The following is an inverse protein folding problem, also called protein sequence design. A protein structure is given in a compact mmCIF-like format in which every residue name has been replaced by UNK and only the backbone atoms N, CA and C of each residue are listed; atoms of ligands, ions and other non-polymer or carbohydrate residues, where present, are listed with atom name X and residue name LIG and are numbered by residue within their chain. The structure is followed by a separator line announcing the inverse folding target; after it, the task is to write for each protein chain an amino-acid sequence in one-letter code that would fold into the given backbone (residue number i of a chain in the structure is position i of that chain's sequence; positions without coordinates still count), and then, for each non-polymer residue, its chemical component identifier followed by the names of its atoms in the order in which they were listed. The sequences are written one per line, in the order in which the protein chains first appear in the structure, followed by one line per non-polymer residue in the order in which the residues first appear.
data_IF_572871782328
#
_entry.id   IF_572871782328
#
_cell.length_a   1.000
_cell.length_b   1.000
_cell.length_c   1.000
_cell.angle_alpha   90.00
_cell.angle_beta   90.00
_cell.angle_gamma   90.00
#
_symmetry.space_group_name_H-M   'P 1'
#
loop_
_entity.id
_entity.type
_entity.pdbx_description
1 polymer ?
#
# COMPACT_ATOMS: atom_id res chain seq x y z
N UNK A 1 18.02 -23.78 1.34
CA UNK A 1 18.25 -22.93 2.40
C UNK A 1 16.99 -21.52 3.02
N UNK A 2 17.20 -22.12 4.36
CA UNK A 2 15.36 -21.14 4.72
C UNK A 2 15.60 -20.03 4.67
N UNK A 3 14.67 -19.39 4.85
CA UNK A 3 14.71 -17.70 4.87
C UNK A 3 13.56 -17.41 5.49
N UNK A 4 13.22 -16.09 5.98
CA UNK A 4 12.05 -15.14 6.54
C UNK A 4 11.65 -14.06 6.16
N UNK A 5 10.54 -14.06 5.59
CA UNK A 5 9.85 -13.01 5.09
C UNK A 5 9.39 -12.85 6.39
N UNK A 6 9.18 -11.07 6.57
CA UNK A 6 8.57 -10.12 7.24
C UNK A 6 7.47 -9.11 6.13
N UNK A 7 6.08 -9.41 7.02
CA UNK A 7 5.35 -8.25 6.57
C UNK A 7 4.34 -7.59 7.87
N UNK A 8 5.03 -5.93 7.56
CA UNK A 8 4.47 -5.04 9.18
C UNK A 8 3.29 -4.13 8.27
N UNK A 9 2.17 -5.17 8.02
CA UNK A 9 0.98 -4.51 7.98
C UNK A 9 0.44 -3.28 8.56
N UNK A 10 -1.12 -2.75 8.62
CA UNK A 10 -1.48 -1.59 9.35
C UNK A 10 -2.27 -2.45 10.26
N UNK A 11 -2.68 -3.95 9.91
CA UNK A 11 -3.49 -4.50 11.00
C UNK A 11 -2.73 -5.60 11.36
N UNK A 12 -2.05 -6.47 10.81
CA UNK A 12 -1.73 -7.57 11.25
C UNK A 12 0.00 -6.95 11.26
N UNK A 13 0.73 -7.77 11.28
CA UNK A 13 1.94 -8.40 11.17
C UNK A 13 2.27 -9.93 10.69
N UNK A 14 2.48 -9.93 9.63
CA UNK A 14 3.11 -11.56 9.29
C UNK A 14 4.44 -11.76 8.74
N UNK A 15 4.68 -13.44 9.44
CA UNK A 15 6.03 -14.01 9.27
C UNK A 15 5.89 -15.49 8.71
N UNK A 16 7.21 -15.37 7.61
CA UNK A 16 6.72 -16.84 6.84
C UNK A 16 8.47 -17.31 6.74
N UNK A 17 8.24 -19.01 7.41
CA UNK A 17 9.72 -19.17 6.56
C UNK A 17 9.11 -20.41 5.20
N UNK A 18 10.33 -19.77 4.70
CA UNK A 18 10.24 -20.65 3.11
C UNK A 18 11.61 -21.46 3.24
N UNK A 19 11.70 -22.44 2.54
CA UNK A 19 12.62 -23.28 1.95
C UNK A 19 12.65 -23.46 0.42
N UNK A 20 13.60 -23.33 -0.44
CA UNK A 20 13.72 -23.32 -1.44
C UNK A 20 12.79 -22.63 -2.63
N UNK A 21 11.76 -21.56 -1.60
CA UNK A 21 10.92 -20.80 -2.42
C UNK A 21 9.53 -21.88 -2.15
N UNK A 22 9.12 -22.63 -1.41
CA UNK A 22 8.05 -23.84 -0.83
C UNK A 22 7.55 -22.87 0.64
N UNK A 23 6.61 -22.97 1.24
CA UNK A 23 6.37 -22.34 2.73
C UNK A 23 6.28 -24.02 3.41
N UNK A 24 7.09 -23.38 4.46
CA UNK A 24 7.49 -24.03 5.56
C UNK A 24 6.46 -23.82 6.85
N UNK A 25 6.03 -22.91 7.44
CA UNK A 25 5.30 -22.15 8.13
C UNK A 25 5.11 -20.64 8.24
N UNK A 26 3.98 -20.64 8.97
CA UNK A 26 3.74 -18.73 8.81
C UNK A 26 3.32 -18.74 10.10
N UNK A 27 3.30 -17.14 10.72
CA UNK A 27 2.83 -16.80 12.15
C UNK A 27 1.69 -15.13 11.51
N UNK A 28 1.23 -15.68 12.06
CA UNK A 28 -0.14 -13.95 11.26
C UNK A 28 -0.06 -13.12 13.39
N UNK A 29 0.26 -12.45 13.62
CA UNK A 29 -0.07 -11.63 15.40
C UNK A 29 -0.87 -10.36 14.56
N UNK A 30 -1.82 -9.78 15.56
CA UNK A 30 -2.67 -8.35 15.44
C UNK A 30 -1.58 -7.44 15.70
N UNK A 31 -1.61 -6.33 14.98
CA UNK A 31 -0.97 -4.99 14.85
C UNK A 31 -1.19 -4.54 15.58
N UNK A 32 -1.42 -4.54 17.15
CA UNK A 32 -2.28 -3.90 18.21
C UNK A 32 -1.81 -2.36 18.20
N UNK A 33 -0.71 -1.59 17.35
CA UNK A 33 -0.38 -0.70 17.80
C UNK A 33 -1.36 0.80 17.63
N UNK A 34 -2.49 0.58 17.35
CA UNK A 34 -3.02 1.53 16.99
C UNK A 34 -3.25 2.46 18.24
N UNK A 35 -3.15 4.07 18.45
CA UNK A 35 -3.13 4.93 19.46
C UNK A 35 -4.42 5.58 19.01
N UNK A 36 -4.96 5.90 20.15
CA UNK A 36 -5.87 7.12 20.38
C UNK A 36 -5.71 8.53 19.84
N UNK A 37 -5.37 9.08 18.81
CA UNK A 37 -5.53 10.06 18.16
C UNK A 37 -6.44 10.90 19.18
N UNK A 38 -5.83 12.77 18.98
CA UNK A 38 -6.32 13.79 19.63
C UNK A 38 -7.53 14.18 18.32
N UNK A 39 -7.05 13.88 17.20
CA UNK A 39 -8.24 13.97 16.02
C UNK A 39 -8.76 13.66 15.39
N UNK A 40 -10.09 13.63 15.13
CA UNK A 40 -10.88 12.66 14.06
C UNK A 40 -9.85 12.04 12.85
N UNK A 41 -9.09 12.80 12.56
CA UNK A 41 -8.44 12.04 11.39
C UNK A 41 -6.99 11.65 11.51
N UNK A 42 -6.62 11.67 12.19
CA UNK A 42 -5.12 11.58 12.87
C UNK A 42 -5.36 9.47 12.96
N UNK A 43 -4.56 8.75 12.11
CA UNK A 43 -4.27 7.54 11.90
C UNK A 43 -2.54 7.47 12.62
N UNK A 44 -2.56 6.87 13.73
CA UNK A 44 -1.21 7.07 14.67
C UNK A 44 -0.71 5.64 15.24
N UNK A 45 -0.21 4.97 15.07
CA UNK A 45 0.68 3.79 15.76
C UNK A 45 1.84 3.98 16.35
N UNK A 46 1.43 2.81 17.92
CA UNK A 46 2.75 2.54 18.95
C UNK A 46 3.82 1.99 17.92
N UNK A 47 5.37 2.92 17.20
CA UNK A 47 6.65 1.82 16.89
C UNK A 47 7.13 0.97 17.69
N UNK A 48 7.15 1.48 19.00
CA UNK A 48 7.52 -0.05 19.93
C UNK A 48 6.80 -0.96 20.31
N UNK A 49 5.44 -1.07 19.93
CA UNK A 49 4.69 -1.81 19.94
C UNK A 49 4.28 -2.86 19.21
N UNK A 50 4.82 -1.99 18.02
CA UNK A 50 5.12 -2.18 16.30
C UNK A 50 6.41 -3.90 16.22
N UNK A 51 7.33 -2.84 16.90
CA UNK A 51 8.24 -3.43 16.88
C UNK A 51 8.37 -4.98 18.04
N UNK A 52 7.67 -4.98 19.04
CA UNK A 52 7.72 -5.66 19.76
C UNK A 52 7.27 -7.34 19.28
N UNK A 53 5.88 -6.77 18.87
CA UNK A 53 5.50 -8.15 18.08
C UNK A 53 6.57 -8.77 16.86
N UNK A 54 6.40 -7.71 15.92
CA UNK A 54 7.99 -8.32 15.03
C UNK A 54 9.14 -9.54 15.54
N UNK A 55 9.94 -8.63 16.80
CA UNK A 55 10.50 -9.44 17.33
C UNK A 55 10.09 -10.83 17.60
N UNK A 56 8.65 -10.79 18.25
CA UNK A 56 7.98 -11.54 19.02
C UNK A 56 8.08 -12.91 17.79
N UNK A 57 7.40 -12.24 16.57
CA UNK A 57 7.05 -13.27 15.43
C UNK A 57 8.77 -14.09 14.62
N UNK A 58 9.65 -13.09 14.98
CA UNK A 58 11.07 -13.48 14.74
C UNK A 58 11.68 -14.58 15.58
N UNK A 59 11.48 -14.28 16.78
CA UNK A 59 12.27 -15.19 17.88
C UNK A 59 11.20 -16.48 18.12
N UNK A 60 9.69 -17.03 17.63
CA UNK A 60 9.57 -17.97 17.91
C UNK A 60 9.32 -18.84 17.09
N UNK A 61 9.77 -18.45 15.11
CA UNK A 61 9.88 -18.74 13.89
C UNK A 61 11.37 -19.34 13.96
N UNK A 62 12.36 -18.87 14.75
CA UNK A 62 13.65 -18.72 15.00
C UNK A 62 13.99 -19.84 15.90
N UNK A 63 12.99 -19.83 17.03
CA UNK A 63 13.21 -21.13 17.82
C UNK A 63 12.62 -22.43 17.11
N UNK A 64 11.94 -22.52 16.21
CA UNK A 64 11.53 -23.68 15.68
C UNK A 64 12.83 -24.03 14.15
N UNK A 65 13.02 -23.28 13.58
CA UNK A 65 13.90 -22.78 12.35
C UNK A 65 15.31 -22.12 12.33
N UNK A 66 16.17 -22.52 13.43
CA UNK A 66 17.28 -21.92 13.99
C UNK A 66 18.63 -21.98 12.54
N UNK A 67 18.13 -22.90 11.49
CA UNK A 67 18.92 -22.99 10.09
C UNK A 67 18.93 -21.43 9.01
N UNK A 68 17.74 -20.72 9.97
CA UNK A 68 17.28 -19.58 8.78
C UNK A 68 18.74 -18.26 8.66
N UNK A 69 18.75 -18.31 7.02
CA UNK A 69 20.11 -17.92 7.00
C UNK A 69 19.59 -16.65 5.98
N UNK A 70 18.25 -15.77 6.04
CA UNK A 70 18.18 -14.59 5.35
C UNK A 70 16.77 -14.54 5.80
N UNK A 71 17.04 -12.69 6.36
CA UNK A 71 15.14 -12.41 6.34
C UNK A 71 14.97 -10.99 5.27
N UNK A 72 13.86 -11.09 5.13
CA UNK A 72 13.31 -9.86 3.96
C UNK A 72 12.14 -9.52 4.52
N UNK A 73 12.23 -8.40 4.73
CA UNK A 73 10.86 -7.29 5.01
C UNK A 73 10.08 -6.49 4.24
N UNK A 74 9.36 -6.63 4.51
CA UNK A 74 7.84 -5.43 3.79
C UNK A 74 6.78 -4.84 4.80
N UNK A 75 6.13 -4.25 4.44
CA UNK A 75 5.06 -3.28 5.05
C UNK A 75 4.13 -1.91 4.44
N UNK A 76 3.22 -1.60 5.52
CA UNK A 76 2.93 -0.34 5.26
C UNK A 76 3.52 0.78 4.43
N UNK A 77 3.37 0.89 2.85
CA UNK A 77 3.92 2.35 2.85
C UNK A 77 3.94 3.24 3.20
N UNK A 78 4.67 4.57 2.81
CA UNK A 78 4.37 6.26 3.22
C UNK A 78 4.57 6.61 4.57
N UNK A 79 4.12 5.67 5.24
CA UNK A 79 3.88 6.31 6.88
C UNK A 79 5.26 7.07 7.77
N UNK A 80 5.54 7.54 8.19
CA UNK A 80 6.54 8.25 8.60
C UNK A 80 6.63 7.81 10.48
N UNK A 81 8.00 7.62 11.36
CA UNK A 81 8.29 7.60 12.42
C UNK A 81 9.32 8.26 12.53
N UNK A 82 9.44 9.38 13.77
CA UNK A 82 11.34 9.62 13.49
C UNK A 82 11.27 9.15 14.96
N UNK A 83 13.06 9.13 14.65
CA UNK A 83 13.96 8.84 15.57
C UNK A 83 15.13 9.38 16.20
N UNK A 84 15.74 9.33 17.22
CA UNK A 84 16.40 10.22 17.50
C UNK A 84 18.14 9.36 17.03
N UNK A 85 19.07 10.77 17.39
CA UNK A 85 20.15 9.74 16.82
C UNK A 85 20.94 8.26 17.91
N UNK A 86 20.17 7.72 18.56
CA UNK A 86 20.27 6.11 19.50
C UNK A 86 19.71 5.83 18.42
N UNK A 87 18.75 5.43 17.31
CA UNK A 87 17.46 5.00 16.62
C UNK A 87 16.77 4.41 17.47
N UNK A 88 15.84 5.93 18.46
CA UNK A 88 15.16 5.23 19.41
C UNK A 88 14.01 5.84 18.58
N UNK A 89 12.69 5.68 18.55
CA UNK A 89 11.26 6.00 17.77
C UNK A 89 11.05 7.47 19.23
N UNK A 90 10.81 8.78 18.86
CA UNK A 90 10.80 9.78 19.31
C UNK A 90 9.40 10.72 19.03
N UNK A 91 8.16 10.07 18.00
CA UNK A 91 7.48 10.03 18.04
C UNK A 91 6.41 8.63 17.33
N UNK A 92 4.81 8.71 17.71
CA UNK A 92 4.38 7.91 16.64
C UNK A 92 4.29 7.50 15.69
N UNK A 93 4.07 6.25 15.46
CA UNK A 93 4.25 6.02 13.18
C UNK A 93 2.91 6.40 13.19
N UNK A 94 2.90 8.09 12.18
CA UNK A 94 1.82 8.31 11.69
C UNK A 94 1.83 7.84 10.21
N UNK A 95 0.72 7.20 10.33
CA UNK A 95 0.35 6.06 9.17
C UNK A 95 -0.11 6.82 7.70
N UNK A 96 0.36 5.38 6.59
CA UNK A 96 0.05 6.05 5.58
C UNK A 96 -2.16 6.51 4.94
N UNK A 97 -2.45 6.52 6.41
CA UNK A 97 -3.89 6.79 6.66
C UNK A 97 -4.43 8.18 7.40
N UNK A 98 -3.17 8.50 7.54
CA UNK A 98 -3.35 10.05 8.53
C UNK A 98 -3.43 11.18 7.79
N UNK A 99 -4.63 11.73 8.12
CA UNK A 99 -5.30 12.74 7.48
C UNK A 99 -4.99 14.25 7.99
N UNK A 100 -3.34 14.40 8.11
CA UNK A 100 -2.63 15.45 8.10
C UNK A 100 -2.42 16.17 6.98
N UNK A 101 -2.14 15.50 5.75
CA UNK A 101 -2.16 15.96 3.78
C UNK A 101 -4.06 16.50 4.13
N UNK A 102 -4.53 16.20 4.54
CA UNK A 102 -5.86 16.84 4.07
C UNK A 102 -6.42 18.19 4.50
N UNK A 103 -5.45 18.25 5.41
CA UNK A 103 -5.95 19.53 6.41
C UNK A 103 -6.12 21.08 5.44
N UNK A 104 -6.54 22.08 6.22
CA UNK A 104 -6.99 23.26 4.97
C UNK A 104 -5.44 24.18 5.48
N UNK A 105 -5.05 24.47 4.07
CA UNK A 105 -3.68 25.30 4.11
C UNK A 105 -4.18 26.37 2.96
N UNK A 106 -4.25 27.31 3.42
CA UNK A 106 -4.72 28.38 2.44
C UNK A 106 -5.40 28.53 1.00
N UNK A 107 -6.70 27.67 1.51
CA UNK A 107 -7.71 27.60 0.52
C UNK A 107 -6.91 25.85 -0.65
N UNK A 108 -5.93 25.40 -0.22
CA UNK A 108 -5.85 24.19 -0.58
C UNK A 108 -6.03 23.20 1.10
N UNK A 109 -5.81 22.04 0.24
CA UNK A 109 -5.27 21.17 1.06
C UNK A 109 -3.69 20.95 1.70
N UNK A 110 -2.74 20.38 2.69
CA UNK A 110 -1.63 20.22 2.43
C UNK A 110 -1.06 19.71 1.31
N UNK A 111 -1.31 18.50 1.37
CA UNK A 111 -1.15 17.97 0.23
C UNK A 111 -1.38 18.82 -1.31
N UNK A 112 -2.25 19.09 -1.71
CA UNK A 112 -2.50 20.15 -2.53
C UNK A 112 -1.72 21.28 -2.82
N UNK A 113 -1.39 21.84 -1.80
CA UNK A 113 -0.19 23.12 -1.53
C UNK A 113 0.79 22.45 -2.01
N UNK A 114 1.43 21.77 -0.72
CA UNK A 114 2.87 21.01 -1.72
C UNK A 114 3.02 20.25 -2.74
N UNK A 115 2.58 19.62 -3.24
CA UNK A 115 2.25 19.36 -4.86
C UNK A 115 2.24 20.78 -5.75
N UNK A 116 1.69 21.64 -5.62
CA UNK A 116 1.67 22.61 -6.38
C UNK A 116 3.25 23.46 -6.04
N UNK A 117 3.65 23.75 -5.18
CA UNK A 117 5.02 24.38 -4.36
C UNK A 117 6.43 23.28 -5.02
N UNK A 118 5.86 21.95 -5.06
CA UNK A 118 6.85 21.54 -5.94
C UNK A 118 7.46 20.88 -6.98
N UNK A 119 5.89 20.51 -7.39
CA UNK A 119 5.48 20.10 -8.81
C UNK A 119 5.46 18.67 -8.64
N UNK A 120 5.17 17.93 -7.92
CA UNK A 120 5.31 16.50 -7.28
C UNK A 120 4.12 16.06 -7.08
N UNK A 121 3.44 15.07 -7.71
CA UNK A 121 2.21 14.50 -7.61
C UNK A 121 2.01 13.79 -6.12
N UNK A 122 1.88 14.62 -4.84
CA UNK A 122 1.72 14.11 -3.76
C UNK A 122 0.45 14.40 -3.09
N UNK A 123 -0.07 13.17 -2.16
CA UNK A 123 -0.97 12.83 -1.55
C UNK A 123 -1.04 12.79 -0.18
N UNK A 124 -2.34 12.93 0.70
CA UNK A 124 -2.40 12.31 2.05
C UNK A 124 -2.03 11.28 2.11
N UNK A 125 -1.39 10.93 3.04
CA UNK A 125 -0.50 9.94 3.87
C UNK A 125 1.15 9.87 2.99
N UNK A 126 1.93 10.41 2.09
CA UNK A 126 3.19 10.40 1.75
C UNK A 126 3.72 11.33 2.90
N UNK A 127 4.61 10.43 2.94
CA UNK A 127 5.52 10.68 4.46
C UNK A 127 6.17 12.40 4.53
N UNK A 128 6.22 13.06 3.62
CA UNK A 128 7.04 14.23 3.39
C UNK A 128 5.46 15.31 3.28
N UNK A 129 4.57 15.16 3.15
CA UNK A 129 3.70 15.67 3.56
C UNK A 129 3.33 15.72 5.13
N UNK A 130 3.38 14.74 5.32
CA UNK A 130 2.88 14.01 6.84
C UNK A 130 3.80 15.08 7.57
N UNK A 131 5.10 15.34 7.25
CA UNK A 131 6.68 15.85 7.96
C UNK A 131 5.81 17.86 7.70
N UNK A 132 5.98 17.74 6.72
CA UNK A 132 5.64 19.29 6.42
C UNK A 132 4.36 19.77 6.85
N UNK A 133 3.31 18.71 7.37
CA UNK A 133 2.51 19.58 8.37
C UNK A 133 3.20 19.61 9.54
N UNK A 134 3.75 18.75 10.07
CA UNK A 134 4.27 18.40 11.54
C UNK A 134 5.52 19.55 11.67
N UNK A 135 6.38 20.14 10.51
CA UNK A 135 7.09 21.03 11.19
C UNK A 135 6.14 22.53 11.01
N UNK A 136 5.07 22.86 10.16
CA UNK A 136 4.54 23.93 10.47
C UNK A 136 3.82 24.05 11.86
N UNK A 137 3.47 22.93 12.32
CA UNK A 137 2.61 22.92 13.84
C UNK A 137 3.64 23.24 14.92
N UNK A 138 5.07 22.81 14.59
CA UNK A 138 6.14 22.45 15.56
C UNK A 138 5.66 20.85 16.47
N UNK A 139 5.40 19.89 15.59
CA UNK A 139 5.08 18.89 15.78
C UNK A 139 6.05 18.16 15.63
N UNK A 140 7.53 18.15 14.54
CA UNK A 140 8.61 17.55 14.72
C UNK A 140 9.56 17.49 15.76
N UNK A 141 9.94 16.54 16.39
CA UNK A 141 10.66 16.39 17.29
C UNK A 141 11.61 16.72 17.96
N UNK A 142 12.10 17.81 18.84
CA UNK A 142 13.91 18.40 18.93
C UNK A 142 14.35 17.89 18.46
N UNK A 143 14.64 16.33 19.29
CA UNK A 143 15.82 15.11 19.33
C UNK A 143 15.79 14.48 17.91
N UNK A 144 14.44 14.92 16.93
CA UNK A 144 14.48 13.74 15.74
C UNK A 144 15.52 13.78 15.12
N UNK A 145 16.40 13.12 14.89
CA UNK A 145 17.80 12.90 13.98
C UNK A 145 17.72 12.69 12.46
N UNK A 146 16.38 11.83 12.33
CA UNK A 146 15.83 11.15 10.78
C UNK A 146 14.31 10.77 10.95
N UNK A 147 13.60 10.21 9.77
CA UNK A 147 12.84 9.54 9.90
C UNK A 147 12.63 9.03 8.90
N UNK A 148 11.73 7.39 9.30
CA UNK A 148 11.58 6.37 8.29
C UNK A 148 10.45 5.89 8.08
N UNK A 149 10.17 4.87 7.51
CA UNK A 149 9.09 3.83 6.96
C UNK A 149 9.26 2.99 8.47
N UNK A 150 7.92 2.22 8.56
CA UNK A 150 7.82 1.32 10.05
C UNK A 150 8.64 0.05 10.03
N UNK A 151 8.90 -0.87 8.12
CA UNK A 151 9.61 -1.65 8.03
C UNK A 151 10.89 -1.53 8.15
N UNK A 152 11.52 -0.25 7.50
CA UNK A 152 13.00 -0.14 7.63
C UNK A 152 13.57 0.50 9.02
N UNK A 153 12.27 0.59 10.41
CA UNK A 153 12.54 0.89 11.59
C UNK A 153 12.66 -0.47 11.70
N UNK A 154 11.77 -1.59 11.20
CA UNK A 154 11.96 -2.99 11.87
C UNK A 154 13.49 -3.76 11.92
N UNK A 155 13.94 -3.38 9.91
CA UNK A 155 14.91 -4.09 9.71
C UNK A 155 15.65 -3.27 10.59
N UNK A 156 15.93 -2.47 10.59
CA UNK A 156 17.39 -1.23 11.53
C UNK A 156 17.60 -2.12 13.39
N UNK A 157 16.36 -2.38 13.77
CA UNK A 157 16.63 -2.98 14.89
C UNK A 157 16.60 -4.45 15.00
N UNK A 158 16.33 -5.12 13.52
CA UNK A 158 16.85 -6.70 14.16
C UNK A 158 18.34 -6.23 13.50
N UNK A 159 19.01 -5.18 13.28
CA UNK A 159 20.38 -5.87 13.21
C UNK A 159 21.18 -5.05 13.81
N UNK A 160 20.25 -4.13 15.13
CA UNK A 160 20.86 -3.53 15.92
C UNK A 160 21.40 -2.37 15.79
N UNK A 161 21.04 -1.46 14.44
CA UNK A 161 21.83 -0.34 13.70
C UNK A 161 20.76 0.71 14.52
N UNK A 162 21.76 1.70 14.66
CA UNK A 162 21.33 3.04 14.94
C UNK A 162 20.75 4.36 13.87
N UNK A 163 21.40 4.09 12.65
CA UNK A 163 20.16 4.66 11.04
C UNK A 163 19.69 3.87 10.55
N UNK A 164 18.08 4.43 9.79
CA UNK A 164 17.52 3.18 8.88
C UNK A 164 18.21 3.55 7.43
N UNK A 165 17.88 2.40 7.10
CA UNK A 165 18.26 2.24 5.52
C UNK A 165 16.97 1.87 4.70
N UNK A 166 16.53 2.80 3.49
CA UNK A 166 15.78 2.73 2.54
C UNK A 166 15.74 2.65 1.29
N UNK A 167 14.99 1.63 0.83
CA UNK A 167 14.36 1.16 -0.42
C UNK A 167 14.79 2.45 -1.27
N UNK A 168 14.89 2.27 -2.63
CA UNK A 168 14.35 3.39 -3.39
C UNK A 168 12.71 3.62 -3.38
N UNK A 169 12.12 2.55 -3.56
CA UNK A 169 10.72 2.18 -4.10
C UNK A 169 9.82 3.16 -2.46
N UNK A 170 10.77 2.70 -1.34
CA UNK A 170 10.32 3.29 -0.13
C UNK A 170 10.46 4.81 0.01
N UNK A 171 11.37 5.44 -0.45
CA UNK A 171 12.04 6.76 -0.50
C UNK A 171 11.06 7.22 -1.44
N UNK A 172 10.96 6.55 -2.89
CA UNK A 172 10.12 7.54 -3.92
C UNK A 172 8.65 7.91 -2.96
N UNK A 173 7.87 6.47 -2.38
CA UNK A 173 6.90 6.45 -1.55
C UNK A 173 6.50 7.79 -0.06
N UNK A 174 7.93 7.81 -0.39
CA UNK A 174 7.99 9.27 1.03
C UNK A 174 7.29 10.80 0.16
N UNK A 175 7.50 10.54 -1.32
CA UNK A 175 7.64 11.86 -2.26
C UNK A 175 8.75 12.81 -2.44
N UNK A 176 8.66 13.66 -3.14
CA UNK A 176 9.72 14.47 -3.71
C UNK A 176 10.98 13.82 -3.92
N UNK A 177 11.00 12.36 -4.48
CA UNK A 177 12.15 11.46 -4.85
C UNK A 177 12.56 11.81 -6.59
N UNK A 178 13.04 11.57 -7.23
CA UNK A 178 13.38 11.91 -8.58
C UNK A 178 14.04 10.24 -8.87
N UNK A 179 12.67 9.85 -9.66
CA UNK A 179 12.94 8.56 -10.23
C UNK A 179 13.78 8.03 -11.03
N UNK A 180 14.39 9.13 -11.55
CA UNK A 180 15.55 8.98 -12.66
C UNK A 180 17.04 9.23 -11.96
N UNK A 181 16.94 9.96 -11.04
CA UNK A 181 18.31 10.49 -10.03
C UNK A 181 18.57 9.12 -9.19
N UNK A 182 17.41 8.66 -8.57
CA UNK A 182 17.38 7.75 -7.56
C UNK A 182 17.37 8.31 -6.39
N UNK A 183 17.36 9.36 -5.93
CA UNK A 183 17.48 10.28 -4.83
C UNK A 183 16.22 11.43 -4.49
N UNK A 184 16.27 11.70 -3.12
CA UNK A 184 15.18 12.98 -3.37
C UNK A 184 15.73 13.97 -3.63
N UNK A 185 14.81 14.49 -4.60
CA UNK A 185 14.71 16.19 -4.93
C UNK A 185 15.24 16.92 -4.13
N UNK A 186 16.48 17.25 -3.99
CA UNK A 186 17.01 18.92 -3.54
C UNK A 186 16.23 20.35 -3.29
N UNK A 187 15.90 20.38 -4.83
CA UNK A 187 15.57 21.42 -5.03
C UNK A 187 13.72 21.43 -4.32
N UNK A 188 13.06 20.59 -4.73
CA UNK A 188 11.62 20.55 -4.12
C UNK A 188 11.72 20.07 -2.39
N UNK A 189 13.12 19.98 -1.99
CA UNK A 189 12.93 19.80 -0.32
C UNK A 189 13.65 20.99 -0.16
N UNK A 190 13.85 22.19 -0.52
CA UNK A 190 14.93 23.40 -0.65
C UNK A 190 13.12 24.25 -0.48
N UNK A 191 12.46 24.14 -1.36
CA UNK A 191 10.98 24.98 -1.57
C UNK A 191 10.47 24.38 -0.63
N UNK A 192 9.95 23.36 -0.02
CA UNK A 192 9.49 23.34 1.10
C UNK A 192 9.79 23.32 2.24
N UNK A 193 11.13 24.24 2.56
CA UNK A 193 11.84 24.02 3.84
C UNK A 193 12.14 22.96 4.82
N UNK A 194 12.44 21.90 4.06
CA UNK A 194 12.19 20.57 4.44
C UNK A 194 13.52 20.25 4.58
N UNK A 195 14.57 19.97 5.80
CA UNK A 195 15.91 19.68 5.77
C UNK A 195 16.19 17.85 5.60
N UNK A 196 16.99 17.86 4.24
CA UNK A 196 17.52 17.17 3.66
C UNK A 196 17.92 16.38 4.65
N UNK A 197 18.63 15.88 5.82
CA UNK A 197 19.60 15.59 6.60
C UNK A 197 18.27 14.72 7.44
N UNK A 198 17.21 15.08 7.56
CA UNK A 198 15.96 14.47 8.08
C UNK A 198 15.45 12.81 7.66
N UNK A 199 16.11 12.75 6.14
CA UNK A 199 15.77 11.45 5.35
C UNK A 199 16.64 10.34 5.85
N UNK A 200 16.37 9.37 5.64
CA UNK A 200 16.70 7.84 5.77
C UNK A 200 18.00 8.04 4.54
N UNK A 201 18.88 7.48 4.78
CA UNK A 201 20.01 7.00 3.59
C UNK A 201 19.32 6.06 2.10
N UNK A 202 18.99 6.21 1.25
CA UNK A 202 18.49 5.28 0.29
C UNK A 202 19.42 4.62 -0.50
N UNK A 203 19.71 2.98 -0.23
CA UNK A 203 20.52 2.05 -0.30
C UNK A 203 20.97 1.70 -1.35
N UNK A 204 22.21 2.06 -1.63
CA UNK A 204 22.80 1.37 -3.21
C UNK A 204 22.77 -0.19 -3.21
N UNK A 205 22.85 -0.97 -2.15
CA UNK A 205 22.86 -2.27 -1.95
C UNK A 205 22.13 -2.58 -1.31
N UNK A 206 21.29 -3.70 -1.31
CA UNK A 206 20.16 -4.45 -0.68
C UNK A 206 20.56 -4.95 1.03
N UNK A 207 21.83 -5.53 1.63
CA UNK A 207 22.28 -6.27 2.32
C UNK A 207 22.20 -4.94 3.52
N UNK A 208 21.65 -5.36 4.15
CA UNK A 208 21.75 -3.95 5.78
C UNK A 208 22.59 -4.71 6.81
N UNK A 209 22.44 -5.89 7.48
CA UNK A 209 23.05 -6.17 8.29
C UNK A 209 23.04 -7.93 8.69
N UNK A 210 22.63 -8.02 9.72
CA UNK A 210 22.61 -9.52 10.17
C UNK A 210 22.05 -9.15 11.78
N UNK A 211 21.09 -10.77 11.84
CA UNK A 211 20.09 -10.35 12.86
C UNK A 211 21.13 -11.92 13.79
N UNK A 212 21.77 -11.67 15.07
CA UNK A 212 22.46 -12.21 15.83
C UNK A 212 23.27 -12.75 15.22
N UNK A 213 24.16 -12.79 14.22
CA UNK A 213 25.46 -12.91 13.42
C UNK A 213 25.06 -14.85 12.84
N UNK A 214 23.29 -14.83 12.67
CA UNK A 214 23.47 -15.89 12.03
C UNK A 214 22.18 -15.92 10.79
N UNK A 215 21.27 -14.90 10.56
CA UNK A 215 20.78 -14.77 9.53
C UNK A 215 21.01 -12.97 9.10
N UNK A 216 21.28 -13.30 7.62
CA UNK A 216 21.71 -12.09 6.45
C UNK A 216 20.52 -11.02 6.82
N UNK A 217 20.65 -9.55 6.78
CA UNK A 217 19.16 -8.52 7.25
C UNK A 217 18.97 -8.07 5.66
N UNK A 218 18.20 -7.70 4.94
CA UNK A 218 17.82 -6.93 3.42
C UNK A 218 17.24 -5.60 3.78
N UNK A 219 17.41 -4.91 3.45
CA UNK A 219 16.55 -3.60 3.27
C UNK A 219 15.26 -4.07 3.16
N UNK A 220 14.35 -3.17 3.57
CA UNK A 220 13.08 -3.47 3.46
C UNK A 220 12.25 -2.97 2.43
N UNK A 221 11.32 -3.30 1.98
CA UNK A 221 10.65 -3.15 0.18
C UNK A 221 9.48 -2.65 0.58
N UNK A 222 8.64 -1.89 0.16
CA UNK A 222 7.02 -1.45 -0.09
C UNK A 222 6.30 -2.49 -0.31
N UNK A 223 5.21 -2.63 0.53
CA UNK A 223 4.30 -3.93 0.13
C UNK A 223 3.74 -4.29 -1.56
N UNK A 224 3.40 -2.75 -1.98
CA UNK A 224 3.09 -3.23 -3.58
C UNK A 224 4.59 -3.94 -4.19
N UNK A 225 5.68 -4.09 -4.04
CA UNK A 225 6.79 -4.32 -4.81
C UNK A 225 6.82 -5.45 -4.33
N UNK A 226 6.78 -6.03 -2.96
CA UNK A 226 6.53 -7.61 -2.33
C UNK A 226 5.35 -8.46 -2.97
N UNK A 227 4.37 -7.67 -3.02
CA UNK A 227 3.08 -8.13 -4.09
C UNK A 227 3.54 -8.72 -5.43
N UNK A 228 4.40 -7.96 -5.89
CA UNK A 228 4.07 -8.33 -6.99
C UNK A 228 5.40 -9.65 -7.39
N UNK A 229 6.44 -9.31 -6.60
CA UNK A 229 7.20 -10.16 -6.42
C UNK A 229 6.93 -11.64 -5.81
N UNK A 230 5.90 -11.76 -5.39
CA UNK A 230 5.05 -13.00 -4.38
C UNK A 230 4.49 -13.36 -5.55
N UNK A 231 3.91 -12.66 -6.08
CA UNK A 231 2.44 -13.36 -6.71
C UNK A 231 2.96 -13.58 -8.16
N UNK A 232 3.93 -13.06 -9.03
CA UNK A 232 4.39 -13.55 -10.01
C UNK A 232 5.91 -14.30 -10.02
N UNK A 233 6.67 -14.82 -8.79
CA UNK A 233 8.06 -15.40 -8.36
C UNK A 233 9.15 -14.76 -9.37
N UNK A 234 8.93 -13.63 -9.09
CA UNK A 234 10.02 -12.27 -10.25
C UNK A 234 9.42 -12.66 -11.57
N UNK A 235 8.90 -12.88 -12.51
CA UNK A 235 8.45 -13.11 -13.59
C UNK A 235 7.77 -11.57 -14.07
N UNK A 236 8.92 -11.25 -14.75
CA UNK A 236 8.97 -9.70 -15.38
C UNK A 236 7.92 -9.57 -16.51
N UNK A 237 7.78 -10.54 -17.23
CA UNK A 237 6.92 -10.41 -18.10
C UNK A 237 4.97 -11.01 -18.05
N UNK A 238 5.08 -11.24 -16.12
CA UNK A 238 3.99 -11.38 -15.92
C UNK A 238 3.01 -9.73 -15.12
N UNK A 239 1.90 -9.78 -15.35
CA UNK A 239 0.85 -8.37 -14.46
C UNK A 239 0.25 -9.24 -13.50
N UNK A 240 0.67 -8.46 -12.75
CA UNK A 240 -0.20 -9.47 -11.50
C UNK A 240 -1.50 -7.98 -10.97
N UNK A 241 -2.73 -8.79 -11.45
CA UNK A 241 -4.06 -7.75 -11.05
C UNK A 241 -4.54 -8.23 -9.75
N UNK A 242 -4.95 -7.22 -8.67
CA UNK A 242 -4.99 -7.18 -7.51
C UNK A 242 -6.35 -6.37 -7.30
N UNK A 243 -7.73 -7.31 -6.81
CA UNK A 243 -9.09 -6.98 -6.54
C UNK A 243 -9.63 -7.25 -5.56
N UNK A 244 -9.64 -6.11 -4.02
CA UNK A 244 -9.69 -5.99 -2.96
C UNK A 244 -10.91 -5.11 -3.23
N UNK A 245 -11.02 -4.19 -1.95
CA UNK A 245 -12.17 -3.02 -1.98
C UNK A 245 -12.10 -2.07 -3.27
N UNK A 246 -10.53 -1.63 -3.42
CA UNK A 246 -10.88 -1.14 -4.85
C UNK A 246 -9.61 -2.34 -5.91
N UNK A 247 -9.47 -2.12 -7.34
CA UNK A 247 -8.43 -2.71 -7.66
C UNK A 247 -7.30 -1.84 -7.98
N UNK A 248 -6.28 -2.91 -8.45
CA UNK A 248 -4.70 -2.34 -8.65
C UNK A 248 -4.57 -3.31 -9.55
N UNK A 249 -3.66 -2.82 -11.06
CA UNK A 249 -2.63 -4.05 -11.78
C UNK A 249 -1.41 -3.38 -11.43
N UNK A 250 -0.51 -4.26 -11.54
CA UNK A 250 1.12 -3.56 -11.90
C UNK A 250 1.97 -4.46 -13.08
N UNK A 251 2.57 -3.89 -13.98
CA UNK A 251 3.77 -4.36 -14.58
C UNK A 251 4.98 -4.08 -14.67
N UNK A 252 6.05 -4.80 -14.85
CA UNK A 252 7.21 -4.07 -14.56
C UNK A 252 8.06 -3.55 -16.19
N UNK A 253 8.58 -2.53 -15.93
CA UNK A 253 8.89 -2.24 -16.81
C UNK A 253 10.69 -1.73 -16.63
N UNK A 254 11.77 -1.95 -17.94
CA UNK A 254 13.07 -2.04 -17.62
C UNK A 254 13.63 -0.76 -17.21
N UNK A 255 13.13 0.04 -17.89
CA UNK A 255 13.43 2.03 -18.27
C UNK A 255 11.81 2.49 -17.67
N UNK A 256 12.69 4.20 -16.93
CA UNK A 256 11.74 4.81 -16.38
C UNK A 256 10.54 5.22 -17.80
N UNK A 257 9.55 5.17 -17.20
CA UNK A 257 8.50 5.54 -18.52
C UNK A 257 7.63 6.35 -17.32
N UNK A 258 6.66 7.51 -17.76
CA UNK A 258 5.59 8.17 -17.36
C UNK A 258 4.60 8.22 -17.95
N UNK A 259 3.32 7.19 -17.61
CA UNK A 259 2.33 6.78 -18.89
C UNK A 259 0.71 8.13 -17.53
N UNK A 260 0.00 8.19 -18.35
CA UNK A 260 -1.04 9.25 -18.01
C UNK A 260 -1.57 8.59 -17.07
N UNK A 261 -2.15 8.86 -15.93
CA UNK A 261 -2.78 8.10 -14.74
C UNK A 261 -2.20 6.68 -14.12
N UNK A 262 -1.38 6.12 -14.62
CA UNK A 262 -0.21 5.41 -13.90
C UNK A 262 0.51 6.15 -13.02
N UNK A 263 1.13 5.46 -12.29
CA UNK A 263 2.74 5.96 -11.09
C UNK A 263 3.20 4.83 -11.50
N UNK A 264 4.55 5.80 -11.37
CA UNK A 264 5.92 4.46 -12.02
C UNK A 264 6.48 4.75 -10.71
N UNK A 265 6.96 3.21 -9.99
CA UNK A 265 7.83 3.00 -8.55
C UNK A 265 8.95 2.35 -9.13
N UNK A 266 9.85 2.67 -8.39
CA UNK A 266 10.93 1.96 -8.51
C UNK A 266 10.95 0.28 -8.05
N UNK A 267 11.56 -0.46 -8.66
CA UNK A 267 11.58 -2.03 -8.78
C UNK A 267 12.54 -2.36 -7.77
N UNK A 268 12.92 -3.39 -6.95
CA UNK A 268 14.09 -3.73 -5.83
C UNK A 268 14.57 -4.79 -7.25
N UNK A 269 15.93 -4.33 -7.29
CA UNK A 269 17.05 -4.84 -8.59
C UNK A 269 17.24 -4.30 -9.90
N UNK A 270 16.26 -2.86 -9.68
CA UNK A 270 16.70 -2.17 -11.23
C UNK A 270 14.91 -2.21 -11.74
N UNK A 271 14.88 -1.38 -12.64
CA UNK A 271 13.60 -1.35 -13.76
C UNK A 271 12.81 -0.53 -12.54
N UNK A 272 11.30 -0.42 -13.08
CA UNK A 272 10.04 -0.02 -12.17
C UNK A 272 8.84 -0.94 -12.52
N UNK A 273 7.88 -0.38 -11.46
CA UNK A 273 6.20 -1.15 -11.63
C UNK A 273 5.59 -0.07 -12.31
N UNK A 274 5.08 -0.02 -13.04
CA UNK A 274 4.02 1.00 -13.29
C UNK A 274 2.74 0.25 -12.57
N UNK A 275 1.99 1.05 -12.32
CA UNK A 275 0.55 1.23 -11.15
C UNK A 275 -0.92 1.29 -11.93
N UNK A 276 -1.47 1.16 -12.13
CA UNK A 276 -2.84 1.89 -11.85
C UNK A 276 -3.54 1.29 -11.13
N UNK A 277 -4.87 2.12 -10.22
CA UNK A 277 -5.36 1.88 -9.73
C UNK A 277 -6.69 2.56 -9.60
N UNK A 278 -7.37 2.01 -9.38
CA UNK A 278 -8.99 2.17 -9.54
C UNK A 278 -10.14 1.91 -7.94
N UNK A 279 -10.63 2.98 -7.75
CA UNK A 279 -11.47 2.96 -6.78
C UNK A 279 -12.37 1.86 -6.88
N UNK A 280 -12.81 1.44 -8.16
CA UNK A 280 -13.82 0.37 -8.43
C UNK A 280 -13.70 -0.79 -8.51
N UNK A 281 -13.47 -1.73 -7.68
CA UNK A 281 -13.44 -3.03 -7.24
C UNK A 281 -14.57 -3.95 -6.52
N UNK A 282 -13.91 -4.79 -5.45
CA UNK A 282 -14.80 -5.13 -4.91
C UNK A 282 -15.94 -4.57 -3.96
N UNK A 283 -16.03 -3.43 -4.25
CA UNK A 283 -16.87 -2.60 -3.68
C UNK A 283 -18.03 -2.29 -4.59
N UNK A 284 -17.71 -2.00 -5.83
CA UNK A 284 -18.79 -2.07 -6.98
C UNK A 284 -19.67 -3.37 -6.84
N UNK A 285 -19.24 -4.88 -6.65
CA UNK A 285 -19.76 -6.36 -6.78
C UNK A 285 -20.64 -5.89 -5.20
N UNK A 286 -19.98 -5.63 -4.37
CA UNK A 286 -20.83 -5.24 -2.90
C UNK A 286 -22.44 -4.20 -2.80
N UNK A 287 -21.57 -3.15 -3.94
CA UNK A 287 -23.33 -2.66 -4.03
C UNK A 287 -24.13 -3.38 -5.23
N UNK A 288 -23.75 -4.40 -5.84
CA UNK A 288 -25.03 -4.73 -6.66
C UNK A 288 -24.94 -6.26 -5.83
N UNK A 289 -24.54 -6.71 -4.37
CA UNK A 289 -25.19 -7.28 -3.26
C UNK A 289 -25.99 -6.88 -2.81
N UNK A 290 -25.81 -5.82 -2.14
CA UNK A 290 -26.58 -4.79 -1.70
C UNK A 290 -27.77 -4.90 -2.31
N UNK A 291 -28.08 -4.13 -3.21
CA UNK A 291 -28.74 -3.60 -4.28
C UNK A 291 -30.07 -5.15 -4.29
N UNK A 292 -29.93 -6.51 -4.30
CA UNK A 292 -30.32 -7.61 -4.32
C UNK A 292 -30.66 -8.34 -3.21
N UNK A 293 -30.01 -7.93 -2.21
CA UNK A 293 -30.39 -8.30 -0.46
C UNK A 293 -31.54 -7.42 -0.28
N UNK A 294 -31.34 -6.16 -0.61
CA UNK A 294 -32.66 -5.16 -0.55
C UNK A 294 -33.86 -5.39 -1.18
N UNK A 295 -33.57 -6.10 -2.82
CA UNK A 295 -34.63 -6.38 -3.30
C UNK A 295 -35.15 -7.74 -2.54
N UNK A 296 -34.42 -8.58 -1.92
CA UNK A 296 -35.28 -9.84 -1.53
C UNK A 296 -36.21 -9.30 -0.13
N UNK A 297 -35.16 -8.73 0.62
CA UNK A 297 -35.82 -7.98 1.39
C UNK A 297 -37.68 -7.00 1.25
N UNK A 298 -37.78 -6.24 0.12
CA UNK A 298 -39.14 -5.99 -0.62
C UNK A 298 -39.54 -6.72 -0.53
N UNK A 299 -39.48 -8.11 -0.61
CA UNK A 299 -40.15 -9.33 -1.19
C UNK A 299 -40.85 -9.94 0.27
N UNK A 300 -40.39 -9.54 0.88
CA UNK A 300 -40.44 -10.48 2.35
C UNK A 300 -39.40 -11.35 2.67
N UNK A 301 -38.63 -11.73 1.62
CA UNK A 301 -37.02 -12.96 2.12
C UNK A 301 -36.06 -12.10 2.93
N UNK A 302 -35.98 -12.56 4.08
CA UNK A 302 -34.52 -12.06 4.81
C UNK A 302 -33.47 -12.97 4.39
N UNK A 303 -32.27 -12.09 3.95
CA UNK A 303 -30.88 -12.66 3.77
C UNK A 303 -29.79 -11.53 4.27
N UNK A 304 -29.06 -12.07 5.05
CA UNK A 304 -27.83 -11.79 5.76
C UNK A 304 -26.87 -11.36 4.50
N UNK A 305 -26.57 -12.44 3.32
CA UNK A 305 -26.14 -12.37 2.52
C UNK A 305 -26.42 -12.67 0.91
N UNK A 306 -26.41 -12.00 0.39
CA UNK A 306 -26.83 -12.78 -1.10
C UNK A 306 -25.37 -13.02 -2.22
N UNK A 307 -24.38 -12.97 -1.77
CA UNK A 307 -22.66 -13.57 -2.35
C UNK A 307 -23.13 -15.36 -3.00
N UNK A 308 -23.44 -15.73 -1.73
CA UNK A 308 -23.73 -17.42 -2.67
C UNK A 308 -24.84 -17.41 -3.58
N UNK A 309 -26.10 -16.79 -3.74
CA UNK A 309 -26.96 -16.52 -4.96
C UNK A 309 -26.36 -16.17 -5.91
N UNK A 310 -25.28 -14.75 -5.94
CA UNK A 310 -24.63 -14.35 -7.50
C UNK A 310 -24.13 -15.57 -7.77
N UNK A 311 -23.40 -16.13 -6.83
CA UNK A 311 -22.27 -17.36 -7.31
C UNK A 311 -23.00 -18.25 -8.07
N UNK A 312 -23.94 -18.43 -7.04
CA UNK A 312 -24.62 -19.69 -8.55
C UNK A 312 -25.26 -19.68 -9.35
N UNK A 313 -25.83 -18.00 -9.63
CA UNK A 313 -26.53 -17.67 -10.93
C UNK A 313 -25.61 -17.46 -11.77
N UNK A 314 -24.07 -16.67 -11.71
CA UNK A 314 -23.16 -16.98 -12.66
C UNK A 314 -22.62 -18.47 -13.23
N UNK A 315 -22.98 -19.47 -12.21
CA UNK A 315 -22.49 -21.15 -12.40
C UNK A 315 -23.34 -21.47 -13.25
N UNK A 316 -25.14 -21.10 -13.18
CA UNK A 316 -25.84 -22.08 -13.00
C UNK A 316 -26.34 -21.56 -15.13
N UNK A 317 -25.40 -20.41 -15.41
CA UNK A 317 -25.85 -19.75 -16.82
C UNK A 317 -24.73 -19.21 -17.90
N UNK A 318 -24.59 -19.87 -18.69
CA UNK A 318 -23.62 -19.17 -19.79
C UNK A 318 -23.62 -17.80 -19.56
N UNK A 319 -22.02 -17.09 -19.65
CA UNK A 319 -22.35 -16.01 -20.01
C UNK A 319 -23.33 -15.20 -21.17
N UNK A 320 -24.11 -14.18 -20.81
CA UNK A 320 -25.06 -13.54 -21.87
C UNK A 320 -24.06 -13.12 -23.10
N UNK A 321 -24.89 -13.50 -24.34
CA UNK A 321 -24.04 -12.82 -25.33
C UNK A 321 -24.19 -11.53 -25.66
N UNK A 322 -25.09 -10.88 -24.69
CA UNK A 322 -24.94 -9.14 -24.88
C UNK A 322 -25.58 -8.37 -23.39
N UNK A 323 -24.13 -8.69 -22.81
CA UNK A 323 -24.07 -8.03 -21.24
C UNK A 323 -24.81 -6.81 -20.86
N UNK A 324 -25.13 -6.11 -20.19
CA UNK A 324 -25.63 -4.56 -20.12
C UNK A 324 -23.59 -4.12 -19.77
N UNK A 325 -23.54 -2.85 -20.55
CA UNK A 325 -22.24 -1.59 -20.29
C UNK A 325 -22.93 -1.29 -19.09
N UNK A 326 -21.98 -1.73 -18.07
CA UNK A 326 -21.67 -1.16 -16.55
C UNK A 326 -20.56 -0.58 -16.45
N UNK A 327 -20.72 1.36 -16.36
CA UNK A 327 -19.55 1.70 -15.65
C UNK A 327 -19.27 2.06 -13.94
N UNK A 328 -18.46 1.27 -13.82
CA UNK A 328 -18.80 0.76 -12.18
C UNK A 328 -17.97 1.95 -11.39
N UNK A 329 -18.06 3.08 -11.78
CA UNK A 329 -17.26 4.06 -11.01
C UNK A 329 -18.15 4.99 -10.20
N UNK A 330 -19.07 4.16 -9.16
CA UNK A 330 -19.66 4.45 -8.18
C UNK A 330 -19.25 5.55 -7.48
N UNK A 331 -17.68 5.67 -7.25
CA UNK A 331 -17.23 6.37 -6.18
C UNK A 331 -16.43 7.59 -6.87
N UNK A 332 -16.63 7.78 -8.25
CA UNK A 332 -15.85 8.40 -9.13
C UNK A 332 -14.39 7.57 -9.44
N UNK A 333 -13.50 8.77 -9.28
CA UNK A 333 -11.74 8.38 -9.69
C UNK A 333 -11.35 9.38 -8.79
N UNK A 334 -9.35 9.21 -8.53
CA UNK A 334 -9.14 9.90 -7.62
C UNK A 334 -8.91 11.07 -8.29
N UNK A 335 -8.80 11.22 -9.81
CA UNK A 335 -8.88 13.10 -10.17
C UNK A 335 -10.11 13.56 -10.26
N UNK A 336 -11.51 12.77 -10.71
CA UNK A 336 -12.73 13.38 -10.79
C UNK A 336 -13.56 12.32 -9.55
N UNK A 337 -13.80 13.01 -8.17
CA UNK A 337 -14.64 12.30 -7.37
C UNK A 337 -15.96 12.20 -7.64
N UNK A 338 -16.45 13.19 -8.88
CA UNK A 338 -17.96 13.79 -8.75
C UNK A 338 -18.61 12.53 -10.34
N UNK A 339 -17.01 12.08 -10.56
CA UNK A 339 -18.26 11.15 -11.85
C UNK A 339 -19.02 9.97 -11.15
N UNK A 340 -20.25 9.35 -11.90
CA UNK A 340 -20.78 8.30 -11.09
C UNK A 340 -20.99 7.00 -11.97
N UNK A 341 -20.90 5.99 -11.61
CA UNK A 341 -21.22 5.04 -12.40
C UNK A 341 -22.33 5.08 -13.42
N UNK A 342 -22.78 4.55 -14.87
CA UNK A 342 -23.86 4.30 -15.05
C UNK A 342 -24.19 2.73 -15.50
N UNK A 343 -25.65 2.05 -16.03
CA UNK A 343 -25.89 1.23 -16.13
C UNK A 343 -26.48 1.65 -17.90
N UNK A 344 -25.66 0.72 -18.87
CA UNK A 344 -26.35 0.91 -20.32
C UNK A 344 -26.92 0.27 -21.10
N UNK A 345 -27.55 0.44 -22.23
CA UNK A 345 -27.69 -1.07 -23.02
C UNK A 345 -28.89 -1.73 -22.84
N UNK A 346 -29.89 -1.01 -21.82
CA UNK A 346 -31.06 -1.92 -21.46
C UNK A 346 -31.68 -2.19 -22.19
N UNK A 347 -32.80 -3.40 -22.45
CA UNK A 347 -33.24 -3.48 -23.60
C UNK A 347 -34.63 -4.43 -22.63
N UNK A 348 -35.28 -4.96 -22.97
CA UNK A 348 -36.80 -6.07 -22.41
C UNK A 348 -36.17 -7.30 -22.44
N UNK A 349 -35.16 -7.75 -22.69
CA UNK A 349 -34.36 -8.95 -22.72
C UNK A 349 -33.01 -9.60 -21.90
N UNK A 350 -32.76 -8.17 -21.82
CA UNK A 350 -31.47 -8.28 -21.33
C UNK A 350 -30.75 -7.22 -19.53
N UNK A 351 -32.47 -6.98 -19.06
CA UNK A 351 -32.72 -6.60 -18.04
C UNK A 351 -32.93 -7.33 -16.89
N UNK A 352 -32.12 -8.05 -16.49
CA UNK A 352 -31.80 -9.31 -15.79
C UNK A 352 -30.93 -9.60 -14.90
N UNK A 353 -31.01 -10.43 -13.46
CA UNK A 353 -29.98 -10.49 -12.24
C UNK A 353 -28.33 -10.67 -13.03
N UNK A 354 -28.98 -11.45 -13.77
CA UNK A 354 -27.14 -12.54 -14.83
C UNK A 354 -26.46 -11.66 -15.36
N UNK A 355 -27.77 -10.41 -16.36
CA UNK A 355 -26.55 -9.67 -17.52
C UNK A 355 -26.33 -8.36 -16.40
N UNK A 356 -26.73 -7.89 -15.64
CA UNK A 356 -25.99 -6.83 -14.54
C UNK A 356 -25.31 -7.57 -13.19
N UNK A 357 -24.83 -8.45 -12.95
CA UNK A 357 -23.64 -9.59 -12.79
C UNK A 357 -22.65 -9.35 -13.48
N UNK A 358 -22.60 -10.04 -14.85
CA UNK A 358 -22.08 -10.11 -16.16
C UNK A 358 -21.30 -8.88 -16.31
N UNK A 359 -22.29 -7.76 -16.41
CA UNK A 359 -22.10 -6.61 -16.92
C UNK A 359 -21.55 -6.09 -15.77
N UNK A 360 -21.48 -6.09 -14.41
CA UNK A 360 -20.33 -5.43 -13.80
C UNK A 360 -19.63 -5.84 -13.84
N UNK A 361 -19.00 -7.28 -13.85
CA UNK A 361 -17.73 -7.91 -13.83
C UNK A 361 -17.10 -7.57 -14.97
N UNK A 362 -17.65 -7.10 -16.77
CA UNK A 362 -16.68 -6.51 -17.63
C UNK A 362 -16.10 -4.94 -17.24
N UNK A 363 -17.37 -4.50 -16.29
CA UNK A 363 -16.92 -2.96 -16.18
C UNK A 363 -16.14 -2.75 -15.75
N UNK A 364 -15.80 -4.06 -14.43
CA UNK A 364 -14.43 -4.05 -13.16
C UNK A 364 -13.01 -4.06 -14.33
N UNK A 365 -13.22 -5.33 -15.08
CA UNK A 365 -12.34 -5.87 -16.03
C UNK A 365 -12.17 -4.28 -16.75
N UNK A 366 -13.22 -3.95 -17.77
CA UNK A 366 -12.82 -2.59 -18.80
C UNK A 366 -12.12 -1.74 -18.10
N UNK A 367 -12.16 -1.37 -16.99
CA UNK A 367 -12.27 -0.32 -16.40
C UNK A 367 -10.19 -0.68 -15.63
N UNK A 368 -10.10 -1.51 -15.50
CA UNK A 368 -8.51 -2.35 -15.43
C UNK A 368 -7.82 -2.34 -16.88
N UNK A 369 -8.80 -2.27 -17.87
CA UNK A 369 -8.19 -3.09 -19.12
C UNK A 369 -7.72 -1.30 -19.96
N UNK A 370 -8.64 -0.42 -19.65
CA UNK A 370 -8.70 1.11 -20.09
C UNK A 370 -7.41 1.89 -19.59
N UNK A 371 -6.69 1.68 -18.19
CA UNK A 371 -5.64 2.37 -17.42
C UNK A 371 -4.62 1.45 -17.74
N UNK A 372 -4.36 0.33 -18.62
CA UNK A 372 -3.37 -0.64 -19.27
C UNK A 372 -3.44 -0.20 -20.92
#
# INVERSE_FOLDING_TARGET
MKTLGLDIGTTTISAVVLENGAELDSLTLPNGGFLTGCAPWERIQDPLAIRATVMQAVEALFACYPEIRAIGGTGQMHGIVYLDASGAPVSPLYTWQDGRGEQPRGGQTYAGYLSSLTGYPLATGHGLVTHFYNQEHGLVPENAAVLCTIHDYAAMSLCGLCAPCTDAGDAASLGMFDLRAGAFDRRALELAGIDAALLPHVAAEPYLGSYHCRADVFTAIGDNQASFLGATGGDTNAMLVNVGTGSQFSVYVSEYMQCPGLETRPFPGGGYLLVGASLCGGRAYALLERFFRETARMLGIERESCYDDMERLLESAPEPAEPLRVLPLFQGTRQTPELRGSISGISAENFTPLHLLWGMMHGMADELHEMY
#
